data_IF_156358938276
#
_entry.id   IF_156358938276
#
_cell.length_a   1.000
_cell.length_b   1.000
_cell.length_c   1.000
_cell.angle_alpha   90.00
_cell.angle_beta   90.00
_cell.angle_gamma   90.00
#
_symmetry.space_group_name_H-M   'P 1'
#
loop_
_entity.id
_entity.type
_entity.pdbx_description
1 polymer ?
#
# COMPACT_ATOMS: atom_id res chain seq x y z
N UNK A 1 22.18 -23.57 -6.39
CA UNK A 1 20.97 -24.23 -7.21
C UNK A 1 20.30 -23.42 -6.90
N UNK A 2 19.71 -22.83 -7.56
CA UNK A 2 18.28 -21.92 -7.38
C UNK A 2 16.98 -22.90 -7.84
N UNK A 3 16.55 -23.21 -7.37
CA UNK A 3 15.05 -24.64 -6.97
C UNK A 3 13.95 -24.21 -7.74
N UNK A 4 13.84 -22.23 -7.77
CA UNK A 4 12.52 -21.57 -8.49
C UNK A 4 13.38 -20.23 -9.24
N UNK A 5 13.55 -21.23 -10.40
CA UNK A 5 14.38 -19.84 -10.98
C UNK A 5 13.55 -18.78 -11.50
N UNK A 6 12.51 -19.46 -12.32
CA UNK A 6 11.15 -18.18 -12.69
C UNK A 6 10.60 -17.24 -11.05
N UNK A 7 10.55 -18.25 -10.05
CA UNK A 7 10.48 -17.06 -9.26
C UNK A 7 11.06 -15.83 -8.80
N UNK A 8 12.27 -16.05 -8.63
CA UNK A 8 13.30 -15.42 -8.47
C UNK A 8 14.12 -14.94 -9.61
N UNK A 9 13.33 -14.74 -11.02
CA UNK A 9 13.47 -13.67 -12.16
C UNK A 9 12.86 -12.38 -11.89
N UNK A 10 14.06 -11.47 -12.43
CA UNK A 10 13.29 -10.18 -12.57
C UNK A 10 11.57 -9.95 -13.30
N UNK A 11 10.96 -9.51 -13.30
CA UNK A 11 9.52 -9.12 -13.84
C UNK A 11 9.18 -7.40 -13.73
N UNK A 12 9.12 -6.91 -15.08
CA UNK A 12 8.91 -5.54 -15.38
C UNK A 12 7.61 -5.34 -15.39
N UNK A 13 6.84 -4.13 -15.34
CA UNK A 13 5.71 -3.91 -14.21
C UNK A 13 5.35 -2.35 -14.84
N UNK A 14 5.26 -2.09 -16.36
CA UNK A 14 5.52 -1.01 -16.99
C UNK A 14 7.10 -0.65 -17.25
N UNK A 15 7.35 0.34 -16.78
CA UNK A 15 8.58 0.77 -16.53
C UNK A 15 9.52 0.46 -15.75
N UNK A 16 8.79 0.26 -14.36
CA UNK A 16 9.18 -0.74 -13.01
C UNK A 16 9.71 -2.07 -13.39
N UNK A 17 11.34 -2.47 -12.87
CA UNK A 17 11.52 -3.40 -12.68
C UNK A 17 12.00 -3.69 -11.24
N UNK A 18 10.78 -5.07 -11.06
CA UNK A 18 11.03 -5.38 -10.01
C UNK A 18 12.35 -6.88 -9.61
N UNK A 19 12.54 -6.75 -8.88
CA UNK A 19 13.94 -7.75 -8.66
C UNK A 19 13.58 -9.13 -8.82
N UNK A 20 12.06 -9.37 -8.58
CA UNK A 20 11.53 -11.39 -8.17
C UNK A 20 10.16 -11.06 -8.50
N UNK A 21 9.77 -12.19 -8.45
CA UNK A 21 8.14 -12.25 -8.34
C UNK A 21 7.51 -12.42 -7.13
N UNK A 22 8.20 -12.20 -6.24
CA UNK A 22 7.66 -12.53 -4.93
C UNK A 22 6.50 -11.15 -4.93
N UNK A 23 5.69 -11.42 -4.56
CA UNK A 23 4.77 -9.99 -3.87
C UNK A 23 3.99 -10.37 -2.24
N UNK A 24 3.73 -9.12 -1.75
CA UNK A 24 3.58 -9.06 -0.56
C UNK A 24 1.82 -8.01 -0.74
N UNK A 25 1.06 -8.86 -0.87
CA UNK A 25 -0.58 -7.92 -0.89
C UNK A 25 -0.37 -7.14 0.68
N UNK A 26 -1.37 -6.31 0.14
CA UNK A 26 -1.90 -5.29 1.08
C UNK A 26 -2.79 -6.13 2.14
N UNK A 27 -2.74 -5.80 3.70
CA UNK A 27 -3.02 -6.24 4.88
C UNK A 27 -2.62 -5.09 5.62
N UNK A 28 -4.15 -4.70 6.16
CA UNK A 28 -3.95 -3.69 7.40
C UNK A 28 -3.46 -4.32 8.58
N UNK A 29 -2.18 -3.71 9.48
CA UNK A 29 -1.30 -3.87 10.29
C UNK A 29 -2.14 -3.22 11.43
N UNK A 30 -2.34 -2.27 11.42
CA UNK A 30 -2.89 -1.12 12.82
C UNK A 30 -1.93 -0.88 13.15
N UNK A 31 -0.84 -0.76 12.68
CA UNK A 31 0.72 -0.07 13.62
C UNK A 31 1.03 1.84 12.80
N UNK A 32 -0.09 2.35 12.06
CA UNK A 32 0.36 3.51 12.04
C UNK A 32 -0.74 4.25 13.19
N UNK A 33 -0.12 5.85 13.41
CA UNK A 33 -0.45 6.51 14.64
C UNK A 33 -1.19 7.46 13.87
N UNK A 34 -2.82 7.66 13.95
CA UNK A 34 -3.63 8.71 13.43
C UNK A 34 -2.99 9.35 11.55
N UNK A 35 -2.92 8.12 11.16
CA UNK A 35 -2.27 7.92 9.43
C UNK A 35 -1.10 8.02 9.71
N UNK A 36 -0.13 8.27 10.72
CA UNK A 36 1.39 8.77 10.24
C UNK A 36 1.77 7.70 10.42
N UNK A 37 3.22 7.19 9.44
CA UNK A 37 3.78 6.47 9.80
C UNK A 37 4.57 5.98 10.41
N UNK A 38 4.51 4.80 11.70
CA UNK A 38 5.10 4.79 12.80
C UNK A 38 6.57 3.99 12.47
N UNK A 39 7.69 4.04 13.53
CA UNK A 39 8.97 3.00 13.50
C UNK A 39 8.37 1.83 13.41
N UNK A 40 7.13 1.42 13.87
CA UNK A 40 6.91 -0.46 14.34
C UNK A 40 6.85 -0.63 13.01
N UNK A 41 5.58 0.15 12.00
CA UNK A 41 5.39 0.15 10.59
C UNK A 41 6.81 0.12 9.50
N UNK A 42 7.49 1.09 10.08
CA UNK A 42 8.97 1.15 9.37
C UNK A 42 9.59 -0.93 8.95
N UNK A 43 9.53 -0.92 10.18
CA UNK A 43 10.58 -2.21 10.82
C UNK A 43 9.42 -3.17 10.19
N UNK A 44 8.07 -2.98 9.92
CA UNK A 44 7.36 -4.09 9.80
C UNK A 44 7.72 -4.43 8.10
N UNK A 45 7.65 -3.26 7.58
CA UNK A 45 8.02 -3.63 5.78
C UNK A 45 9.19 -3.72 5.52
N UNK A 46 10.47 -3.28 6.50
CA UNK A 46 11.49 -3.29 6.26
C UNK A 46 12.18 -4.67 6.28
N UNK A 47 11.38 -5.90 7.59
CA UNK A 47 11.66 -6.98 7.66
C UNK A 47 11.26 -7.35 6.24
N UNK A 48 9.93 -7.56 5.40
CA UNK A 48 9.54 -8.11 5.01
C UNK A 48 10.73 -8.11 3.43
N UNK A 49 10.75 -6.67 3.26
CA UNK A 49 12.48 -6.55 2.05
C UNK A 49 13.58 -6.88 2.42
N UNK A 50 13.67 -7.03 3.63
CA UNK A 50 14.89 -8.06 3.90
C UNK A 50 14.95 -9.26 3.41
N UNK A 51 13.65 -9.36 3.82
CA UNK A 51 13.15 -11.39 3.61
C UNK A 51 13.10 -11.84 2.26
N UNK A 52 13.18 -10.55 1.07
CA UNK A 52 13.99 -11.03 -0.52
C UNK A 52 12.73 -10.73 -1.06
N UNK A 53 11.61 -10.15 -0.63
CA UNK A 53 10.28 -9.82 -1.11
C UNK A 53 10.37 -8.64 -2.62
N UNK A 54 9.77 -9.15 -3.39
CA UNK A 54 10.56 -8.05 -4.45
C UNK A 54 9.74 -6.71 -4.78
N UNK A 55 8.08 -6.98 -4.31
CA UNK A 55 7.37 -6.02 -4.42
C UNK A 55 6.40 -5.77 -3.09
N UNK A 56 5.94 -4.93 -2.51
CA UNK A 56 5.27 -4.70 -1.20
C UNK A 56 3.90 -3.69 -1.71
N UNK A 57 2.75 -3.70 -1.79
CA UNK A 57 1.70 -2.87 -1.03
C UNK A 57 1.35 -3.40 -0.14
N UNK A 58 1.71 -1.63 0.47
CA UNK A 58 0.98 -1.14 1.75
C UNK A 58 -0.37 -1.83 2.06
N UNK A 59 -0.45 -1.24 3.39
CA UNK A 59 -2.13 -1.74 3.87
C UNK A 59 -3.11 -0.10 3.49
N UNK A 60 -4.14 -0.66 3.60
CA UNK A 60 -5.38 1.06 3.66
C UNK A 60 -4.80 2.46 3.58
N UNK A 61 -4.32 3.03 2.69
CA UNK A 61 -3.65 4.51 2.52
C UNK A 61 -4.89 6.10 2.08
N UNK A 62 -5.48 6.43 3.07
CA UNK A 62 -5.98 7.11 2.90
C UNK A 62 -5.96 8.51 2.18
N UNK A 63 -6.68 8.90 1.33
CA UNK A 63 -6.22 10.04 0.49
C UNK A 63 -7.67 11.53 0.88
N UNK A 64 -7.99 10.94 1.83
CA UNK A 64 -8.80 11.89 2.10
C UNK A 64 -8.89 12.24 3.98
N UNK A 65 -9.26 13.54 4.29
CA UNK A 65 -8.47 13.58 5.84
C UNK A 65 -10.15 13.78 6.72
N UNK A 66 -10.99 13.23 6.20
CA UNK A 66 -12.37 13.36 6.70
C UNK A 66 -12.63 11.58 7.09
N UNK A 67 -11.86 10.96 6.27
CA UNK A 67 -12.37 9.36 6.66
C UNK A 67 -11.09 8.63 6.93
N UNK A 68 -11.12 7.85 8.07
CA UNK A 68 -10.12 6.86 8.26
C UNK A 68 -10.75 6.03 8.50
N UNK A 69 -10.32 4.92 7.48
CA UNK A 69 -11.09 3.12 7.40
C UNK A 69 -10.81 2.36 9.26
N UNK A 70 -9.94 2.42 9.63
CA UNK A 70 -9.56 1.97 10.74
C UNK A 70 -8.40 2.78 11.53
N UNK A 71 -7.96 2.88 12.73
CA UNK A 71 -7.66 3.81 13.55
C UNK A 71 -5.82 3.99 13.25
N UNK A 72 -5.71 2.75 13.20
CA UNK A 72 -4.02 2.57 12.84
C UNK A 72 -3.87 2.37 11.35
N UNK A 73 -4.86 2.72 10.16
CA UNK A 73 -4.36 3.02 8.72
C UNK A 73 -3.38 4.58 8.44
N UNK A 74 -3.00 4.21 7.54
CA UNK A 74 -2.15 5.19 6.78
C UNK A 74 -3.25 6.02 6.40
N UNK A 75 -2.18 7.14 6.02
CA UNK A 75 -2.55 8.72 4.64
C UNK A 75 -1.54 9.23 4.23
N UNK A 76 -1.83 9.55 3.66
CA UNK A 76 -1.37 10.42 2.37
C UNK A 76 -1.98 11.82 2.04
N UNK A 77 -3.08 12.21 2.84
CA UNK A 77 -3.89 12.95 2.16
C UNK A 77 -3.52 14.54 2.18
N UNK A 78 -2.36 14.70 2.78
CA UNK A 78 -2.03 16.03 2.48
C UNK A 78 -0.31 15.89 3.29
N UNK A 79 0.88 17.08 2.75
CA UNK A 79 2.10 16.96 3.10
C UNK A 79 2.45 16.57 4.33
N UNK A 80 2.01 17.10 5.36
CA UNK A 80 2.31 16.32 6.84
C UNK A 80 3.42 15.03 7.14
N UNK A 81 1.86 14.10 6.04
CA UNK A 81 2.69 12.92 6.17
C UNK A 81 4.06 12.08 5.14
N UNK A 82 4.91 13.32 4.82
CA UNK A 82 5.90 12.60 3.31
C UNK A 82 6.82 12.33 4.15
N UNK A 83 7.38 13.29 5.18
CA UNK A 83 8.49 12.65 5.90
C UNK A 83 8.32 11.07 6.79
N UNK A 84 6.98 10.61 7.20
CA UNK A 84 6.58 9.21 7.36
C UNK A 84 7.47 8.26 6.76
N UNK A 85 6.46 8.94 5.12
CA UNK A 85 6.73 7.80 3.82
C UNK A 85 7.85 8.00 3.05
N UNK A 86 8.75 8.98 3.33
CA UNK A 86 10.35 8.84 2.67
C UNK A 86 10.95 7.98 3.82
N UNK A 87 10.71 8.25 5.16
CA UNK A 87 11.23 7.00 5.99
C UNK A 87 11.35 5.28 5.61
N UNK A 88 9.78 5.18 5.24
CA UNK A 88 9.35 3.80 4.88
C UNK A 88 9.71 3.37 3.53
N UNK A 89 9.88 4.29 2.47
CA UNK A 89 10.36 3.90 1.24
C UNK A 89 11.64 3.40 1.38
N UNK A 90 12.46 4.49 2.22
CA UNK A 90 13.80 4.37 2.17
C UNK A 90 14.40 3.25 3.00
N UNK A 91 13.43 2.82 3.55
CA UNK A 91 13.98 1.61 4.25
C UNK A 91 13.78 -0.17 3.38
N UNK A 92 12.45 0.00 2.64
CA UNK A 92 12.50 -0.40 1.90
C UNK A 92 13.23 -0.97 0.67
N UNK A 93 13.40 0.36 -0.07
CA UNK A 93 14.64 0.53 -0.80
C UNK A 93 15.88 0.32 -0.59
N UNK A 94 16.39 -0.23 0.58
CA UNK A 94 17.70 -0.65 0.89
C UNK A 94 17.93 -1.96 0.62
N UNK A 95 16.61 -2.90 0.61
CA UNK A 95 16.62 -3.89 0.15
C UNK A 95 16.55 -4.27 -1.35
N UNK A 96 16.10 -3.25 -2.05
CA UNK A 96 15.92 -3.49 -3.59
C UNK A 96 14.44 -4.07 -3.67
N UNK A 97 13.32 -3.94 -2.79
CA UNK A 97 11.92 -3.72 -2.93
C UNK A 97 11.66 -2.90 -3.83
N UNK A 98 9.99 -2.55 -4.42
CA UNK A 98 9.46 -1.85 -4.13
C UNK A 98 8.58 -1.63 -3.32
N UNK A 99 7.65 -0.35 -3.71
CA UNK A 99 6.68 -0.15 -2.27
C UNK A 99 6.04 0.76 -3.36
N UNK A 100 4.29 0.77 -3.36
CA UNK A 100 3.24 1.47 -3.51
C UNK A 100 2.55 1.37 -2.18
N UNK A 101 1.53 2.37 -1.96
CA UNK A 101 0.49 2.70 -1.26
C UNK A 101 -1.00 2.21 -2.12
N UNK A 102 -1.78 1.25 -0.88
CA UNK A 102 -2.83 0.96 -1.59
C UNK A 102 -4.08 2.19 -1.33
N UNK A 103 -4.13 2.67 -2.58
CA UNK A 103 -4.42 4.21 -2.23
C UNK A 103 -6.34 3.58 -1.84
N UNK A 104 -7.18 4.21 -0.98
CA UNK A 104 -8.19 4.69 -0.72
C UNK A 104 -9.05 5.86 -0.48
N UNK A 105 -10.43 6.06 -1.14
CA UNK A 105 -10.95 7.12 -1.01
C UNK A 105 -12.42 6.02 -1.07
N UNK A 106 -13.02 6.65 0.19
CA UNK A 106 -14.51 6.29 0.32
C UNK A 106 -15.24 7.15 -0.48
N UNK A 107 -16.16 6.72 -1.73
CA UNK A 107 -17.12 7.25 -2.19
C UNK A 107 -18.40 7.49 -1.07
N UNK A 108 -18.53 8.81 -0.87
CA UNK A 108 -19.95 9.14 -0.14
C UNK A 108 -20.92 9.30 -1.44
N UNK A 109 -21.58 8.04 -1.89
CA UNK A 109 -22.52 8.44 -2.47
C UNK A 109 -23.62 8.78 -1.71
N UNK A 110 -24.06 10.00 -1.60
CA UNK A 110 -25.24 10.75 -0.46
C UNK A 110 -26.66 9.63 -0.40
N UNK A 111 -25.79 8.68 0.07
CA UNK A 111 -27.51 7.88 0.52
C UNK A 111 -27.55 8.64 1.89
N UNK A 112 -29.44 8.67 2.14
CA UNK A 112 -29.52 9.43 3.20
C UNK A 112 -29.72 8.41 4.35
N UNK A 113 -29.32 8.63 5.53
CA UNK A 113 -28.92 7.66 7.04
C UNK A 113 -30.15 6.59 7.41
N UNK A 114 -30.32 5.50 6.56
CA UNK A 114 -31.09 4.50 7.46
C UNK A 114 -30.19 3.66 7.67
N UNK A 115 -30.32 3.44 8.99
CA UNK A 115 -29.66 2.55 10.51
C UNK A 115 -28.67 1.56 9.53
N UNK A 116 -27.75 1.37 10.57
CA UNK A 116 -26.84 0.45 10.97
C UNK A 116 -27.41 -0.87 10.33
N UNK A 117 -27.07 -1.52 9.08
CA UNK A 117 -26.19 -2.46 9.01
C UNK A 117 -24.87 -2.79 8.26
N UNK A 118 -24.01 -3.37 9.09
CA UNK A 118 -22.38 -3.42 8.55
C UNK A 118 -22.80 -4.06 7.43
N UNK A 119 -22.84 -3.66 6.15
CA UNK A 119 -22.52 -4.33 4.69
C UNK A 119 -21.89 -3.18 4.31
N UNK A 120 -20.60 -2.78 4.15
CA UNK A 120 -19.52 -1.92 3.42
C UNK A 120 -19.70 -2.52 2.23
N UNK A 121 -20.31 -2.04 1.59
CA UNK A 121 -19.80 -2.66 -0.29
C UNK A 121 -18.26 -1.75 -0.50
N UNK A 122 -17.54 -2.21 -0.68
CA UNK A 122 -16.23 -1.76 -0.72
C UNK A 122 -16.02 -1.81 -1.97
N UNK A 123 -16.26 -1.14 -3.39
CA UNK A 123 -15.49 -0.96 -4.72
C UNK A 123 -14.02 -0.48 -4.34
N UNK A 124 -12.95 -1.93 -4.37
CA UNK A 124 -11.74 -1.29 -4.41
C UNK A 124 -11.16 -0.38 -5.76
N UNK A 125 -10.82 0.84 -5.43
CA UNK A 125 -10.57 1.43 -6.62
C UNK A 125 -9.25 0.96 -6.96
N UNK A 126 -8.97 -0.27 -8.49
CA UNK A 126 -8.25 -1.43 -8.43
C UNK A 126 -6.83 -0.72 -8.89
N UNK A 127 -6.02 -1.27 -8.34
CA UNK A 127 -4.31 -1.09 -8.22
C UNK A 127 -4.18 -0.53 -9.30
N UNK A 128 -5.37 -1.45 -10.26
CA UNK A 128 -4.73 -1.65 -12.29
C UNK A 128 -5.10 0.00 -12.76
N UNK A 129 -5.76 0.79 -12.30
CA UNK A 129 -6.06 2.16 -12.74
C UNK A 129 -4.61 3.06 -12.40
N UNK A 130 -3.58 2.98 -11.98
CA UNK A 130 -2.50 3.29 -11.56
C UNK A 130 -1.45 2.60 -12.75
N UNK A 131 -1.59 1.95 -13.56
CA UNK A 131 -0.75 0.95 -14.40
C UNK A 131 -0.54 0.80 -15.67
N UNK A 132 -2.20 1.11 -16.26
CA UNK A 132 -2.20 1.35 -17.76
C UNK A 132 -2.87 2.93 -17.72
N UNK A 133 -2.41 3.53 -19.18
CA UNK A 133 -3.05 4.54 -19.54
C UNK A 133 -4.27 4.59 -19.83
N UNK A 134 -5.53 5.10 -19.42
CA UNK A 134 -6.42 5.13 -19.77
C UNK A 134 -6.48 5.47 -21.46
N UNK A 135 -7.48 4.90 -22.27
CA UNK A 135 -7.70 4.83 -23.53
C UNK A 135 -8.73 6.56 -23.47
N UNK A 136 -7.89 7.06 -24.47
CA UNK A 136 -9.20 8.35 -24.80
C UNK A 136 -9.64 8.20 -25.33
#
# INVERSE_FOLDING_TARGET
MNTYPKLFSPIKIGETTVKNRVFMPPISTNLADKGYVTDALVEHYAARAKGGVGLIVTEVTTVEPTYVYLPGDMSICDDSYIPGWEKLTAAVHKYGAKILPQLFHRNLRRFPVYHLSMHSHYEPVGILGILLPLPH
#
